data_IF_342240896826
#
_entry.id   IF_342240896826
#
_cell.length_a   1.000
_cell.length_b   1.000
_cell.length_c   1.000
_cell.angle_alpha   90.00
_cell.angle_beta   90.00
_cell.angle_gamma   90.00
#
_symmetry.space_group_name_H-M   'P 1'
#
loop_
_entity.id
_entity.type
_entity.pdbx_description
1 polymer ?
#
# COMPACT_ATOMS: atom_id res chain seq x y z
N UNK A 1 27.40 22.78 -2.07
CA UNK A 1 27.34 23.61 -3.43
C UNK A 1 26.17 24.05 -3.91
N UNK A 2 25.23 23.97 -2.67
CA UNK A 2 23.61 24.37 -2.94
C UNK A 2 23.94 25.74 -2.49
N UNK A 3 24.56 26.93 -2.09
CA UNK A 3 24.64 28.42 -1.67
C UNK A 3 24.87 29.13 -2.98
N UNK A 4 24.50 29.21 -3.87
CA UNK A 4 24.42 30.59 -4.34
C UNK A 4 23.08 30.74 -5.66
N UNK A 5 22.50 31.96 -5.37
CA UNK A 5 21.35 32.64 -5.75
C UNK A 5 21.12 32.93 -6.93
N UNK A 6 20.40 33.23 -7.94
CA UNK A 6 18.84 32.76 -8.17
C UNK A 6 18.07 32.71 -9.66
N UNK A 7 19.03 32.83 -10.52
CA UNK A 7 18.10 33.10 -11.94
C UNK A 7 18.51 31.20 -12.68
N UNK A 8 19.42 30.80 -12.05
CA UNK A 8 19.74 29.14 -13.32
C UNK A 8 19.03 27.97 -12.37
N UNK A 9 18.53 28.50 -11.01
CA UNK A 9 18.06 26.84 -10.59
C UNK A 9 16.65 26.55 -10.84
N UNK A 10 16.19 27.36 -11.74
CA UNK A 10 15.13 27.00 -12.13
C UNK A 10 15.51 26.27 -14.11
N UNK A 11 16.00 26.85 -14.55
CA UNK A 11 16.49 26.79 -15.95
C UNK A 11 17.02 25.33 -16.01
N UNK A 12 17.83 25.18 -14.64
CA UNK A 12 19.02 24.17 -14.40
C UNK A 12 17.94 22.60 -13.82
N UNK A 13 16.93 22.83 -13.40
CA UNK A 13 15.92 22.06 -12.72
C UNK A 13 15.33 21.65 -13.98
N UNK A 14 14.67 22.30 -15.09
CA UNK A 14 13.47 22.19 -15.87
C UNK A 14 14.52 21.61 -17.09
N UNK A 15 15.69 21.32 -17.19
CA UNK A 15 17.06 20.52 -17.89
C UNK A 15 16.78 19.16 -17.29
N UNK A 16 17.00 19.32 -15.80
CA UNK A 16 17.34 18.16 -15.33
C UNK A 16 15.97 17.06 -15.06
N UNK A 17 15.15 18.20 -15.34
CA UNK A 17 13.62 17.11 -15.38
C UNK A 17 13.54 16.79 -16.73
N UNK A 18 14.18 17.13 -17.64
CA UNK A 18 13.93 16.79 -18.78
C UNK A 18 15.01 15.72 -19.46
N UNK A 19 15.98 16.16 -18.86
CA UNK A 19 17.14 14.95 -18.87
C UNK A 19 16.62 13.95 -18.43
N UNK A 20 16.20 13.65 -16.60
CA UNK A 20 16.08 12.79 -16.27
C UNK A 20 14.56 11.96 -17.23
N UNK A 21 13.22 12.45 -17.27
CA UNK A 21 12.54 11.90 -17.99
C UNK A 21 12.94 11.34 -19.17
N UNK A 22 13.65 12.15 -19.71
CA UNK A 22 14.55 11.36 -21.36
C UNK A 22 15.17 10.25 -21.14
N UNK A 23 15.67 9.61 -19.74
CA UNK A 23 16.32 8.52 -19.90
C UNK A 23 15.31 7.34 -19.12
N UNK A 24 14.29 7.38 -18.88
CA UNK A 24 12.72 6.86 -18.39
C UNK A 24 12.96 5.42 -19.35
N UNK A 25 13.11 5.59 -20.77
CA UNK A 25 13.59 4.65 -21.54
C UNK A 25 15.12 4.36 -22.17
N UNK A 26 15.97 4.41 -21.45
CA UNK A 26 17.11 4.07 -21.64
C UNK A 26 17.04 2.26 -21.84
N UNK A 27 17.87 1.79 -22.50
CA UNK A 27 18.12 0.12 -22.16
C UNK A 27 18.68 -0.39 -20.98
N UNK A 28 19.49 0.06 -20.12
CA UNK A 28 19.86 0.34 -18.68
C UNK A 28 18.83 0.52 -17.43
N UNK A 29 18.55 -0.89 -17.28
CA UNK A 29 17.16 -0.77 -16.09
C UNK A 29 18.14 -0.05 -14.51
N UNK A 30 19.18 0.00 -14.83
CA UNK A 30 19.95 0.98 -13.41
C UNK A 30 19.55 2.67 -13.65
N UNK A 31 20.20 2.71 -15.26
CA UNK A 31 19.78 3.98 -15.86
C UNK A 31 18.41 4.87 -15.86
N UNK A 32 16.94 3.77 -15.92
CA UNK A 32 15.94 4.51 -15.18
C UNK A 32 15.70 4.07 -14.24
N UNK A 33 15.98 3.14 -13.33
CA UNK A 33 16.09 3.13 -12.00
C UNK A 33 16.62 4.46 -11.01
N UNK A 34 17.75 4.68 -11.65
CA UNK A 34 18.33 5.93 -11.31
C UNK A 34 18.25 7.16 -11.44
N UNK A 35 17.05 7.63 -12.98
CA UNK A 35 16.48 8.86 -13.36
C UNK A 35 15.11 9.28 -12.83
N UNK A 36 14.35 7.77 -12.03
CA UNK A 36 13.48 7.76 -11.48
C UNK A 36 13.54 8.50 -9.91
N UNK A 37 14.40 8.08 -9.09
CA UNK A 37 15.31 8.27 -8.18
C UNK A 37 15.55 9.75 -8.30
N UNK A 38 16.43 10.75 -9.40
CA UNK A 38 16.35 11.74 -9.12
C UNK A 38 15.29 12.75 -9.52
N UNK A 39 14.08 12.63 -9.85
CA UNK A 39 12.94 13.27 -10.20
C UNK A 39 12.34 13.08 -8.97
N UNK A 40 12.13 11.77 -8.40
CA UNK A 40 11.82 11.72 -6.54
C UNK A 40 12.35 12.53 -5.59
N UNK A 41 13.65 12.71 -6.14
CA UNK A 41 14.57 13.85 -4.63
C UNK A 41 13.84 15.21 -4.98
N UNK A 42 13.74 15.65 -6.21
CA UNK A 42 13.10 17.09 -6.48
C UNK A 42 12.21 17.33 -5.39
N UNK A 43 11.49 16.65 -4.62
CA UNK A 43 10.66 17.00 -3.08
C UNK A 43 11.43 17.19 -2.34
N UNK A 44 12.70 17.05 -2.14
CA UNK A 44 13.60 17.12 -0.83
C UNK A 44 14.96 18.72 -0.83
N UNK A 45 14.98 18.52 -2.80
CA UNK A 45 15.54 19.72 -3.00
C UNK A 45 15.09 21.01 -3.71
N UNK A 46 13.84 21.23 -3.99
CA UNK A 46 12.78 21.74 -4.50
C UNK A 46 11.07 21.75 -3.96
N UNK A 47 11.05 21.33 -3.17
CA UNK A 47 9.39 21.12 -2.90
C UNK A 47 8.41 21.80 -3.92
N UNK A 48 8.70 23.67 -3.48
CA UNK A 48 7.77 24.44 -4.21
C UNK A 48 7.88 24.25 -5.79
N UNK A 49 8.76 23.47 -6.38
CA UNK A 49 8.59 22.87 -7.75
C UNK A 49 8.35 22.06 -8.24
N UNK A 50 7.97 20.99 -7.51
CA UNK A 50 7.06 20.13 -7.43
C UNK A 50 5.71 19.77 -8.23
N UNK A 51 4.71 21.17 -7.46
CA UNK A 51 3.63 21.42 -7.86
C UNK A 51 3.77 22.26 -9.57
N UNK A 52 4.23 22.60 -10.13
CA UNK A 52 4.44 22.70 -11.51
C UNK A 52 4.95 21.93 -12.40
N UNK A 53 5.39 21.04 -11.82
CA UNK A 53 5.87 19.20 -12.51
C UNK A 53 4.88 18.21 -11.98
N UNK A 54 3.68 18.51 -11.33
CA UNK A 54 3.30 17.57 -10.46
C UNK A 54 2.79 16.41 -11.42
N UNK A 55 1.60 16.87 -12.47
CA UNK A 55 1.18 16.00 -13.32
C UNK A 55 2.28 14.78 -14.25
N UNK A 56 3.72 15.50 -15.00
CA UNK A 56 4.60 14.87 -15.42
C UNK A 56 5.56 14.00 -14.47
N UNK A 57 5.83 14.41 -13.28
CA UNK A 57 6.48 13.75 -12.36
C UNK A 57 5.65 12.52 -11.95
N UNK A 58 3.95 12.12 -11.40
CA UNK A 58 3.35 11.74 -11.11
C UNK A 58 2.94 10.73 -12.73
N UNK A 59 3.12 10.91 -13.43
CA UNK A 59 3.16 9.65 -15.09
C UNK A 59 4.42 8.91 -14.89
N UNK A 60 5.59 9.83 -14.76
CA UNK A 60 6.82 8.95 -14.35
C UNK A 60 6.83 8.10 -13.76
N UNK A 61 6.49 8.55 -12.33
CA UNK A 61 6.19 7.18 -11.48
C UNK A 61 5.39 6.13 -11.87
N UNK A 62 4.21 6.39 -12.44
CA UNK A 62 3.64 5.49 -12.72
C UNK A 62 3.88 4.48 -14.17
N UNK A 63 4.44 5.08 -14.88
CA UNK A 63 5.45 4.46 -15.99
C UNK A 63 6.24 3.74 -15.79
N UNK A 64 7.26 4.00 -14.34
CA UNK A 64 8.07 3.49 -14.06
C UNK A 64 7.70 2.13 -13.05
N UNK A 65 6.22 1.84 -12.37
CA UNK A 65 5.66 0.96 -11.84
C UNK A 65 5.42 0.06 -12.91
N UNK A 66 4.79 0.89 -14.45
CA UNK A 66 4.34 -0.29 -15.85
C UNK A 66 5.71 -1.29 -16.70
N UNK A 67 6.64 -0.46 -15.93
CA UNK A 67 8.41 -0.84 -16.74
C UNK A 67 7.94 -2.43 -16.73
N UNK A 68 7.50 -3.45 -18.35
CA UNK A 68 7.65 -4.47 -18.65
C UNK A 68 9.18 -5.05 -18.76
N UNK A 69 10.31 -4.09 -18.58
CA UNK A 69 11.30 -4.40 -18.79
C UNK A 69 12.38 -4.67 -17.38
N UNK A 70 11.64 -5.05 -16.47
CA UNK A 70 12.25 -4.70 -15.29
C UNK A 70 11.83 -6.11 -14.55
N UNK A 71 12.82 -7.12 -14.96
CA UNK A 71 12.89 -8.66 -14.06
C UNK A 71 12.63 -8.63 -12.84
N UNK A 72 13.55 -7.63 -12.15
CA UNK A 72 13.84 -7.56 -10.37
C UNK A 72 13.18 -6.39 -10.09
N UNK A 73 11.91 -5.59 -10.91
CA UNK A 73 11.32 -4.96 -10.49
C UNK A 73 11.70 -3.98 -9.59
N UNK A 74 13.12 -3.22 -9.94
CA UNK A 74 14.21 -2.46 -9.37
C UNK A 74 13.72 -0.70 -10.13
N UNK A 75 12.99 -0.56 -11.04
CA UNK A 75 11.97 0.30 -11.34
C UNK A 75 11.24 0.32 -10.78
N UNK A 76 10.23 -0.29 -10.53
CA UNK A 76 9.14 -0.50 -9.67
C UNK A 76 8.89 0.33 -8.16
N UNK A 77 10.23 -0.63 -8.11
CA UNK A 77 10.40 -0.43 -6.06
C UNK A 77 10.88 1.07 -5.97
N UNK A 78 11.88 1.60 -7.06
CA UNK A 78 12.29 2.90 -7.06
C UNK A 78 11.00 3.72 -7.40
N UNK A 79 10.25 3.51 -8.22
CA UNK A 79 9.19 4.60 -8.58
C UNK A 79 7.99 4.69 -7.41
N UNK A 80 7.71 3.59 -6.68
CA UNK A 80 6.97 3.22 -6.00
C UNK A 80 7.47 4.02 -4.40
N UNK A 81 8.52 4.30 -4.10
CA UNK A 81 9.56 4.79 -3.07
C UNK A 81 9.37 6.42 -3.35
N UNK A 82 9.52 6.88 -4.87
CA UNK A 82 9.72 7.99 -4.93
C UNK A 82 8.15 8.80 -5.02
N UNK A 83 7.35 8.10 -5.79
CA UNK A 83 5.88 8.64 -5.39
C UNK A 83 5.73 8.79 -3.88
N UNK A 84 5.69 8.11 -3.27
CA UNK A 84 5.51 8.18 -1.71
C UNK A 84 6.17 9.85 -0.85
N UNK A 85 7.65 9.86 -1.52
CA UNK A 85 7.88 11.49 -1.36
C UNK A 85 7.37 12.27 -1.83
N UNK A 86 6.87 12.30 -3.15
CA UNK A 86 6.16 13.31 -3.93
C UNK A 86 4.91 13.72 -3.45
N UNK A 87 3.93 12.63 -3.12
CA UNK A 87 2.64 12.78 -2.65
C UNK A 87 2.21 14.24 -1.74
N UNK A 88 2.75 14.30 -0.70
CA UNK A 88 2.73 15.26 -0.08
C UNK A 88 3.01 16.69 -0.61
N UNK A 89 3.44 17.11 -1.79
CA UNK A 89 3.55 18.32 -2.45
C UNK A 89 2.80 18.50 -4.19
N UNK A 90 2.06 17.20 -4.48
CA UNK A 90 1.45 17.21 -5.54
C UNK A 90 0.14 17.44 -5.29
N UNK A 91 -0.93 18.61 -6.74
CA UNK A 91 -2.04 18.40 -6.43
C UNK A 91 -3.01 17.64 -6.20
N UNK A 92 -3.74 17.25 -5.11
CA UNK A 92 -4.55 16.48 -4.62
C UNK A 92 -5.24 16.17 -6.28
N UNK A 93 -5.80 16.78 -7.07
CA UNK A 93 -6.91 16.49 -8.38
C UNK A 93 -5.74 15.79 -9.51
N UNK A 94 -4.62 15.82 -9.14
CA UNK A 94 -3.55 14.92 -10.37
C UNK A 94 -3.33 13.45 -9.42
N UNK A 95 -3.16 13.27 -8.33
CA UNK A 95 -3.36 12.46 -7.40
C UNK A 95 -4.73 11.18 -7.45
N UNK A 96 -6.00 11.94 -7.45
CA UNK A 96 -7.30 11.34 -7.18
C UNK A 96 -7.58 10.85 -9.04
N UNK A 97 -6.80 11.24 -10.22
CA UNK A 97 -7.12 10.80 -11.11
C UNK A 97 -6.56 9.64 -11.31
N UNK A 98 -5.47 9.54 -10.85
CA UNK A 98 -4.49 7.98 -10.73
C UNK A 98 -4.79 6.83 -9.44
N UNK A 99 -5.34 7.26 -8.85
CA UNK A 99 -5.30 6.94 -7.39
C UNK A 99 -5.85 5.24 -7.23
N UNK A 100 -6.63 5.17 -8.19
CA UNK A 100 -7.20 3.86 -8.28
C UNK A 100 -6.23 2.84 -8.99
N UNK A 101 -5.92 3.44 -10.64
CA UNK A 101 -4.53 2.81 -11.04
C UNK A 101 -3.21 2.38 -10.25
N UNK A 102 -2.91 3.45 -9.48
CA UNK A 102 -1.45 3.09 -8.21
C UNK A 102 -2.07 2.50 -7.41
N UNK A 103 -3.47 2.44 -6.60
CA UNK A 103 -3.58 1.34 -5.89
C UNK A 103 -4.04 0.05 -5.96
N UNK A 104 -4.77 -0.32 -7.34
CA UNK A 104 -4.42 -1.66 -7.95
C UNK A 104 -3.21 -2.25 -8.42
N UNK A 105 -2.06 -1.29 -8.87
CA UNK A 105 -0.75 -1.98 -9.18
C UNK A 105 0.38 -2.32 -8.72
N UNK A 106 -0.01 -2.02 -7.36
CA UNK A 106 1.16 -1.71 -6.40
C UNK A 106 0.54 -2.99 -5.41
N UNK A 107 -0.61 -3.50 -5.11
CA UNK A 107 -1.01 -4.19 -4.29
C UNK A 107 -0.44 -5.42 -4.35
N UNK A 108 -0.42 -6.49 -5.57
CA UNK A 108 0.48 -7.75 -5.80
C UNK A 108 1.95 -7.39 -4.80
N UNK A 109 2.32 -6.17 -5.04
CA UNK A 109 3.51 -6.38 -4.15
C UNK A 109 3.49 -6.77 -2.77
N UNK A 110 2.50 -6.08 -2.10
CA UNK A 110 2.12 -6.89 -0.43
C UNK A 110 2.32 -8.10 -0.35
N UNK A 111 2.63 -9.14 -1.44
CA UNK A 111 3.03 -10.41 -1.02
C UNK A 111 4.48 -10.43 -2.06
N UNK A 112 4.86 -9.63 -2.17
CA UNK A 112 6.24 -10.19 -2.97
C UNK A 112 7.09 -10.93 -2.26
N UNK A 113 8.16 -11.19 -2.75
CA UNK A 113 8.93 -12.01 -2.00
C UNK A 113 10.22 -11.33 -0.85
N UNK A 114 10.51 -10.24 -2.40
CA UNK A 114 11.46 -9.21 -1.54
C UNK A 114 10.81 -8.56 -0.48
N UNK A 115 11.27 -8.08 0.55
CA UNK A 115 10.40 -7.37 1.76
C UNK A 115 10.81 -5.71 1.13
N UNK A 116 11.52 -4.81 0.55
CA UNK A 116 11.63 -4.02 0.43
C UNK A 116 10.36 -3.27 -0.70
N UNK A 117 10.04 -4.64 -1.63
CA UNK A 117 9.00 -4.35 -2.51
C UNK A 117 7.34 -4.33 -1.34
N UNK A 118 7.31 -5.49 -0.72
CA UNK A 118 6.34 -5.34 0.02
C UNK A 118 6.29 -4.09 0.97
N UNK A 119 7.36 -3.65 2.05
CA UNK A 119 7.57 -2.40 2.81
C UNK A 119 7.13 -0.80 1.50
N UNK A 120 7.71 -0.83 0.35
CA UNK A 120 7.58 0.33 -0.47
C UNK A 120 5.82 0.66 -0.61
N UNK A 121 5.33 -0.46 -1.63
CA UNK A 121 4.32 -0.79 -1.73
C UNK A 121 2.91 -0.74 -0.39
N UNK A 122 3.01 -0.97 0.40
CA UNK A 122 2.00 -0.79 1.61
C UNK A 122 2.24 0.79 2.17
N UNK A 123 3.80 1.14 2.60
CA UNK A 123 3.66 2.70 2.38
C UNK A 123 3.29 3.42 1.68
N UNK A 124 3.71 3.10 0.75
CA UNK A 124 2.96 3.77 -0.66
C UNK A 124 0.84 3.84 -0.50
N UNK A 125 0.93 2.60 -0.71
CA UNK A 125 -0.85 2.37 -0.39
C UNK A 125 -1.65 3.45 0.78
N UNK A 126 -0.26 3.43 2.13
CA UNK A 126 -1.30 4.01 2.93
C UNK A 126 -1.00 5.62 3.30
N UNK A 127 -0.22 5.99 2.66
CA UNK A 127 0.18 7.20 1.88
C UNK A 127 -1.00 7.90 0.79
N UNK A 128 -1.47 6.90 0.13
CA UNK A 128 -2.49 7.05 -1.08
C UNK A 128 -3.63 7.40 -0.21
N UNK A 129 -4.46 6.33 0.40
CA UNK A 129 -5.44 6.69 1.61
C UNK A 129 -6.02 8.23 1.75
N UNK A 130 -4.74 8.85 2.00
CA UNK A 130 -5.36 10.10 2.17
C UNK A 130 -5.65 10.91 1.27
N UNK A 131 -5.72 10.59 0.23
CA UNK A 131 -6.64 11.03 -0.79
C UNK A 131 -7.65 10.87 -1.65
N UNK A 132 -8.56 9.54 -0.40
CA UNK A 132 -9.51 8.76 -0.45
C UNK A 132 -10.78 9.64 -0.40
N UNK A 133 -10.64 10.99 0.45
CA UNK A 133 -11.91 11.98 0.81
C UNK A 133 -13.08 12.24 -0.34
N UNK A 134 -12.53 12.39 -1.57
CA UNK A 134 -13.32 12.46 -2.55
C UNK A 134 -14.31 11.08 -3.59
N UNK A 135 -13.15 10.43 -3.39
CA UNK A 135 -13.96 8.93 -4.29
C UNK A 135 -13.48 7.49 -2.84
N UNK A 136 -14.38 8.11 -1.92
CA UNK A 136 -14.45 7.16 -1.12
C UNK A 136 -14.65 5.59 -1.24
N UNK A 137 -15.73 5.60 -2.02
CA UNK A 137 -16.52 4.08 -2.02
C UNK A 137 -15.52 3.28 -2.95
N UNK A 138 -15.01 4.28 -4.15
CA UNK A 138 -13.86 3.36 -4.61
C UNK A 138 -12.65 2.89 -4.24
N UNK A 139 -12.13 3.16 -3.17
CA UNK A 139 -11.05 3.81 -2.68
C UNK A 139 -11.19 2.54 -1.77
N UNK A 140 -12.47 2.76 -0.17
CA UNK A 140 -12.65 1.62 0.19
C UNK A 140 -12.98 0.25 -0.15
N UNK A 141 -13.57 -0.15 -1.57
CA UNK A 141 -12.85 -1.43 -1.95
C UNK A 141 -11.19 -1.43 -2.14
N UNK A 142 -10.73 -0.75 -2.39
CA UNK A 142 -9.04 -0.75 -2.93
C UNK A 142 -9.03 -1.51 -1.30
N UNK A 143 -9.17 -0.80 -0.11
CA UNK A 143 -8.64 -0.97 1.22
C UNK A 143 -9.50 -2.19 1.73
N UNK A 144 -10.63 -2.94 1.00
CA UNK A 144 -11.00 -3.94 1.59
C UNK A 144 -10.54 -5.30 0.71
N UNK A 145 -9.85 -4.88 -0.62
CA UNK A 145 -9.02 -6.32 -1.42
C UNK A 145 -7.86 -6.10 -1.03
N UNK A 146 -7.27 -5.28 -0.28
CA UNK A 146 -5.84 -5.32 0.74
C UNK A 146 -5.66 -5.90 2.29
N UNK A 147 -7.14 -5.63 2.59
CA UNK A 147 -7.52 -5.84 4.13
C UNK A 147 -6.77 -7.06 4.63
N UNK A 148 -6.91 -8.18 3.91
CA UNK A 148 -6.80 -9.84 4.56
C UNK A 148 -5.38 -9.91 4.15
N UNK A 149 -4.49 -9.30 3.59
CA UNK A 149 -3.31 -9.44 3.24
C UNK A 149 -2.42 -8.36 4.40
N UNK A 150 -2.72 -7.07 4.39
CA UNK A 150 -2.62 -6.55 5.58
C UNK A 150 -2.42 -7.03 7.01
N UNK A 151 -3.58 -7.74 7.27
CA UNK A 151 -3.90 -7.90 8.75
C UNK A 151 -2.59 -9.40 8.74
N UNK A 152 -2.39 -9.43 8.07
CA UNK A 152 -1.70 -11.18 8.14
C UNK A 152 -0.47 -10.60 8.46
N UNK A 153 -0.06 -9.76 7.15
CA UNK A 153 1.41 -9.12 7.14
C UNK A 153 1.81 -8.60 8.72
N UNK A 154 0.95 -7.91 9.74
CA UNK A 154 1.42 -7.86 10.55
C UNK A 154 2.13 -8.75 11.74
N UNK A 155 2.13 -10.21 11.02
CA UNK A 155 3.08 -11.04 11.47
C UNK A 155 4.08 -11.19 10.47
N UNK A 156 4.39 -10.29 9.35
CA UNK A 156 5.42 -10.44 8.42
C UNK A 156 6.63 -10.47 9.47
N UNK A 157 7.93 -11.94 8.26
CA UNK A 157 9.10 -12.09 9.42
C UNK A 157 10.36 -10.63 9.35
N UNK A 158 9.62 -9.36 8.38
CA UNK A 158 11.06 -8.30 8.19
C UNK A 158 10.20 -7.40 9.12
N UNK A 159 10.52 -6.51 10.62
CA UNK A 159 10.12 -5.84 11.33
C UNK A 159 9.57 -4.31 10.30
N UNK A 160 10.39 -3.88 9.06
CA UNK A 160 10.25 -3.04 8.61
C UNK A 160 8.91 -3.16 7.57
N UNK A 161 8.50 -4.78 7.01
CA UNK A 161 7.29 -4.74 6.57
C UNK A 161 6.57 -4.41 7.87
N UNK A 162 6.28 -5.07 8.74
CA UNK A 162 5.35 -5.18 10.12
C UNK A 162 4.65 -3.49 10.26
N UNK A 163 6.42 -2.54 10.13
CA UNK A 163 5.82 -1.34 10.85
C UNK A 163 5.01 -0.60 9.93
N UNK A 164 5.59 -0.92 8.12
CA UNK A 164 4.63 -0.24 6.67
C UNK A 164 3.26 -0.83 7.24
N UNK A 165 3.23 -2.17 7.39
CA UNK A 165 1.47 -2.74 7.24
C UNK A 165 0.85 -1.30 8.97
N UNK A 166 1.10 -1.62 10.14
CA UNK A 166 1.05 -1.08 10.86
C UNK A 166 0.19 0.76 10.36
N UNK A 167 1.39 1.20 9.79
CA UNK A 167 1.09 2.22 9.22
C UNK A 167 0.12 2.59 8.14
N UNK A 168 0.05 1.64 7.32
CA UNK A 168 -1.37 1.52 6.46
C UNK A 168 -2.21 0.78 7.05
N UNK A 169 -2.39 0.50 7.46
CA UNK A 169 -3.65 0.16 8.80
C UNK A 169 -4.44 1.48 8.93
N UNK A 170 -3.67 2.10 9.38
CA UNK A 170 -3.90 3.66 10.72
C UNK A 170 -4.36 4.29 9.75
N UNK A 171 -3.15 4.41 8.47
CA UNK A 171 -4.04 5.42 7.38
C UNK A 171 -5.11 5.06 6.51
N UNK A 172 -5.62 3.78 7.02
CA UNK A 172 -6.91 3.47 6.05
C UNK A 172 -8.17 3.33 6.90
N UNK A 173 -7.79 3.29 8.05
CA UNK A 173 -8.65 3.26 9.26
C UNK A 173 -9.67 4.24 9.27
N UNK A 174 -9.41 5.47 9.30
CA UNK A 174 -10.83 6.59 8.93
C UNK A 174 -11.19 6.63 7.70
N UNK A 175 -10.81 6.10 6.40
CA UNK A 175 -11.60 5.59 5.59
C UNK A 175 -12.74 4.26 4.86
N UNK A 176 -12.71 3.83 6.66
CA UNK A 176 -13.57 2.38 6.58
C UNK A 176 -14.54 3.12 6.77
N UNK A 177 -15.85 3.57 7.70
CA UNK A 177 -16.61 4.02 8.07
C UNK A 177 -16.88 3.64 9.26
N UNK A 178 -16.24 2.53 9.43
CA UNK A 178 -16.27 1.62 10.94
C UNK A 178 -15.59 2.56 11.79
N UNK A 179 -15.92 3.05 12.98
CA UNK A 179 -15.57 3.82 14.16
C UNK A 179 -14.91 3.17 15.01
N UNK A 180 -15.43 1.58 14.85
CA UNK A 180 -14.80 0.41 16.33
C UNK A 180 -13.11 0.25 15.76
N UNK A 181 -13.19 -0.53 14.06
CA UNK A 181 -12.02 -0.73 13.07
C UNK A 181 -11.17 0.50 13.11
N UNK A 182 -11.49 1.83 12.95
CA UNK A 182 -10.73 3.22 13.23
C UNK A 182 -9.68 3.07 14.54
N UNK A 183 -10.56 3.00 15.82
CA UNK A 183 -9.86 3.20 16.97
C UNK A 183 -9.00 1.77 16.95
N UNK A 184 -9.46 0.96 16.99
CA UNK A 184 -8.30 -0.17 17.00
C UNK A 184 -7.50 0.11 15.96
N UNK A 185 -7.27 0.10 14.97
CA UNK A 185 -5.96 0.40 14.25
C UNK A 185 -5.18 1.64 14.91
N UNK A 186 -5.88 3.09 15.12
CA UNK A 186 -5.25 4.12 15.61
C UNK A 186 -4.87 3.61 16.97
N UNK A 187 -5.38 3.22 17.84
CA UNK A 187 -4.61 2.89 19.49
C UNK A 187 -3.47 1.67 19.25
N UNK A 188 -3.97 0.64 18.73
CA UNK A 188 -3.11 -0.57 18.62
C UNK A 188 -2.01 -0.78 17.78
N UNK A 189 -2.15 -0.05 16.73
CA UNK A 189 -0.76 -0.61 15.36
C UNK A 189 -0.23 0.67 15.85
N UNK A 190 0.54 1.31 16.68
CA UNK A 190 1.56 2.49 16.96
C UNK A 190 2.79 2.08 16.49
N UNK A 191 3.46 2.62 16.01
CA UNK A 191 5.05 2.16 15.38
C UNK A 191 5.58 0.75 16.09
N UNK A 192 6.07 1.93 17.18
CA UNK A 192 6.86 1.11 18.48
C UNK A 192 6.04 0.18 19.94
N UNK A 193 5.06 0.07 19.46
CA UNK A 193 3.97 -0.71 20.20
C UNK A 193 4.03 -2.19 20.02
N UNK A 194 4.36 -2.96 21.33
CA UNK A 194 4.13 -4.64 20.83
C UNK A 194 2.96 -5.03 20.33
N UNK A 195 2.24 -5.61 19.42
CA UNK A 195 1.15 -6.16 19.26
C UNK A 195 0.69 -7.69 19.81
N UNK A 196 -0.21 -7.45 20.74
CA UNK A 196 -1.17 -9.02 21.11
C UNK A 196 -1.75 -9.05 19.53
N UNK A 197 -1.16 -10.05 19.28
CA UNK A 197 -1.84 -9.99 17.61
C UNK A 197 -2.82 -10.81 17.53
N UNK A 198 -3.09 -11.93 18.51
CA UNK A 198 -4.00 -12.90 18.37
C UNK A 198 -5.36 -12.09 19.05
N UNK A 199 -5.68 -11.24 20.09
CA UNK A 199 -6.47 -10.62 21.01
C UNK A 199 -6.74 -8.93 20.11
N UNK A 200 -5.69 -8.50 19.22
CA UNK A 200 -5.91 -7.29 18.01
C UNK A 200 -6.75 -8.26 16.95
N UNK A 201 -6.84 -9.64 16.51
CA UNK A 201 -7.27 -9.88 15.14
C UNK A 201 -8.57 -10.22 15.78
N UNK A 202 -9.51 -10.65 16.74
CA UNK A 202 -10.52 -11.27 17.60
C UNK A 202 -11.09 -10.20 17.27
N UNK A 203 -10.35 -8.79 18.04
CA UNK A 203 -11.15 -7.47 17.99
C UNK A 203 -11.52 -7.14 16.36
N UNK A 204 -10.81 -7.26 15.82
CA UNK A 204 -10.80 -6.52 14.76
C UNK A 204 -12.16 -7.29 13.65
N UNK A 205 -12.00 -8.73 14.16
CA UNK A 205 -13.08 -9.64 13.47
C UNK A 205 -14.31 -9.41 13.68
N UNK A 206 -14.32 -9.36 15.19
CA UNK A 206 -15.30 -8.44 15.76
C UNK A 206 -15.98 -7.61 15.54
N UNK A 207 -15.38 -6.53 15.12
CA UNK A 207 -15.95 -5.45 14.36
C UNK A 207 -16.45 -5.43 12.96
N UNK A 208 -15.24 -5.90 11.88
CA UNK A 208 -16.13 -6.60 10.93
C UNK A 208 -16.85 -7.07 10.53
N UNK A 209 -17.62 -8.64 11.18
CA UNK A 209 -18.70 -9.27 11.48
C UNK A 209 -19.66 -8.31 11.81
N UNK A 210 -19.60 -7.22 12.83
CA UNK A 210 -20.77 -6.63 13.06
C UNK A 210 -21.30 -5.18 12.07
N UNK A 211 -19.72 -4.95 11.27
CA UNK A 211 -20.19 -3.90 10.35
C UNK A 211 -20.25 -4.01 8.74
N UNK A 212 -19.51 -5.07 8.12
CA UNK A 212 -19.88 -5.49 6.95
C UNK A 212 -20.39 -7.20 6.82
N UNK A 213 -20.92 -7.79 7.24
CA UNK A 213 -21.39 -9.22 7.69
C UNK A 213 -21.26 -9.96 5.91
N UNK A 214 -21.44 -9.20 5.04
CA UNK A 214 -21.61 -9.14 3.53
C UNK A 214 -20.40 -9.65 3.07
N UNK A 215 -19.30 -9.39 3.44
CA UNK A 215 -17.58 -9.55 3.16
C UNK A 215 -17.39 -10.62 3.66
N UNK A 216 -18.34 -11.62 4.84
CA UNK A 216 -17.79 -12.54 4.87
C UNK A 216 -17.07 -13.62 4.51
N UNK A 217 -17.86 -14.29 3.08
CA UNK A 217 -17.30 -15.18 2.04
C UNK A 217 -15.93 -14.56 0.96
N UNK A 218 -15.77 -13.14 1.01
CA UNK A 218 -14.80 -12.35 0.55
C UNK A 218 -13.31 -12.03 1.26
N UNK A 219 -13.40 -12.65 2.69
CA UNK A 219 -12.70 -12.35 3.80
C UNK A 219 -12.30 -14.12 3.78
N UNK A 220 -13.12 -14.89 3.72
CA UNK A 220 -12.83 -16.11 3.97
C UNK A 220 -11.97 -16.72 2.60
N UNK A 221 -12.39 -16.51 1.41
CA UNK A 221 -11.58 -17.01 -0.19
C UNK A 221 -10.48 -16.24 -0.23
N UNK A 222 -10.20 -14.55 0.03
CA UNK A 222 -8.68 -14.21 -0.06
C UNK A 222 -7.68 -14.58 1.07
N UNK A 223 -7.93 -15.30 2.62
CA UNK A 223 -7.50 -15.83 3.25
C UNK A 223 -7.19 -17.26 2.68
N UNK A 224 -8.04 -17.93 2.26
CA UNK A 224 -7.68 -19.12 2.15
C UNK A 224 -6.28 -19.58 1.25
N UNK A 225 -5.93 -18.15 0.35
CA UNK A 225 -4.50 -18.46 -0.38
C UNK A 225 -3.50 -18.56 0.25
N UNK A 226 -3.51 -17.28 1.99
CA UNK A 226 -2.53 -17.75 2.82
C UNK A 226 -2.55 -19.28 3.97
N UNK A 227 -3.21 -20.05 3.24
CA UNK A 227 -3.22 -21.52 3.88
C UNK A 227 -1.35 -22.20 3.63
N UNK A 228 -1.34 -21.61 2.46
CA UNK A 228 0.08 -22.42 1.86
C UNK A 228 0.97 -21.20 1.32
N UNK A 229 0.80 -20.05 2.69
CA UNK A 229 1.94 -19.54 2.71
C UNK A 229 3.52 -19.70 2.80
N UNK A 230 4.04 -19.27 2.18
CA UNK A 230 5.34 -19.77 2.92
C UNK A 230 6.27 -19.32 3.93
N UNK A 231 5.69 -17.93 4.46
CA UNK A 231 5.66 -17.70 5.80
C UNK A 231 5.00 -18.23 6.90
N UNK A 232 5.42 -18.99 8.24
CA UNK A 232 4.77 -19.48 8.91
C UNK A 232 4.18 -19.07 10.23
N UNK A 233 4.49 -17.80 10.24
CA UNK A 233 3.39 -16.82 11.04
C UNK A 233 2.38 -16.47 10.60
N UNK A 234 2.14 -16.03 8.90
CA UNK A 234 1.33 -16.05 8.53
C UNK A 234 0.40 -16.89 7.49
N UNK A 235 1.08 -18.54 7.32
CA UNK A 235 0.46 -19.49 7.05
C UNK A 235 -0.20 -19.74 8.99
N UNK A 236 -0.18 -19.87 10.07
CA UNK A 236 -0.81 -20.13 10.85
C UNK A 236 -1.52 -19.12 11.46
N UNK A 237 -1.56 -17.64 11.12
CA UNK A 237 -2.12 -16.47 10.93
C UNK A 237 -3.51 -16.69 10.46
N UNK A 238 -3.47 -17.37 9.24
CA UNK A 238 -4.22 -17.81 8.10
C UNK A 238 -5.87 -18.42 8.56
N UNK A 239 -5.63 -19.45 9.32
CA UNK A 239 -6.94 -20.20 9.75
C UNK A 239 -7.02 -19.67 11.52
N UNK A 240 -6.60 -19.03 11.74
CA UNK A 240 -7.20 -18.10 13.01
C UNK A 240 -8.08 -17.22 12.72
N UNK A 241 -7.42 -16.07 11.63
CA UNK A 241 -8.30 -15.21 10.82
C UNK A 241 -9.59 -15.51 10.64
N UNK A 242 -9.88 -16.55 9.99
CA UNK A 242 -11.15 -17.28 9.59
C UNK A 242 -12.05 -17.91 10.78
N UNK A 243 -11.05 -18.65 12.07
CA UNK A 243 -11.93 -18.65 12.79
C UNK A 243 -12.14 -17.70 13.45
N UNK A 244 -11.61 -16.66 13.82
CA UNK A 244 -12.54 -14.98 14.70
C UNK A 244 -13.39 -15.04 14.05
N UNK A 245 -13.47 -14.98 12.04
CA UNK A 245 -14.59 -14.10 11.64
C UNK A 245 -15.64 -15.15 11.59
N UNK A 246 -15.63 -16.68 11.91
CA UNK A 246 -16.89 -17.13 11.41
C UNK A 246 -17.27 -17.48 13.70
N UNK A 247 -16.74 -16.96 14.29
CA UNK A 247 -16.83 -16.71 15.92
C UNK A 247 -18.01 -15.46 15.79
N UNK A 248 -17.58 -14.77 15.17
CA UNK A 248 -18.11 -13.06 15.42
C UNK A 248 -19.28 -13.24 14.46
N UNK A 249 -19.83 -13.84 13.30
CA UNK A 249 -20.62 -13.35 12.69
C UNK A 249 -21.99 -14.12 12.89
N UNK A 250 -23.22 -13.84 12.49
CA UNK A 250 -24.57 -14.03 12.77
C UNK A 250 -24.66 -15.13 12.43
N UNK A 251 -25.91 -16.26 12.93
CA UNK A 251 -26.23 -17.33 11.94
C UNK A 251 -26.93 -17.01 10.60
N UNK A 252 -27.21 -16.42 10.96
CA UNK A 252 -27.65 -15.56 9.46
C UNK A 252 -27.04 -15.61 8.09
N UNK A 253 -25.70 -15.21 8.21
CA UNK A 253 -24.22 -14.67 7.26
C UNK A 253 -23.95 -15.98 7.71
N UNK A 254 -23.80 -16.99 8.48
CA UNK A 254 -23.18 -18.16 8.52
C UNK A 254 -23.02 -19.37 7.61
N UNK A 255 -24.25 -19.07 6.05
CA UNK A 255 -24.52 -20.34 5.30
C UNK A 255 -24.05 -19.41 4.33
N UNK A 256 -23.37 -18.41 4.04
CA UNK A 256 -21.81 -17.83 3.23
C UNK A 256 -20.61 -18.75 2.87
N UNK A 257 -20.87 -19.36 4.61
CA UNK A 257 -19.80 -20.21 4.73
C UNK A 257 -19.22 -21.98 4.05
N UNK A 258 -18.71 -21.67 3.08
CA UNK A 258 -18.50 -22.96 2.40
C UNK A 258 -17.44 -23.96 2.88
N UNK A 259 -18.05 -24.44 3.65
CA UNK A 259 -17.15 -25.69 4.43
C UNK A 259 -15.75 -26.67 3.81
N UNK A 260 -16.77 -26.87 2.41
CA UNK A 260 -15.86 -27.68 1.82
C UNK A 260 -14.89 -27.25 1.44
N UNK A 261 -14.95 -25.70 0.99
CA UNK A 261 -13.41 -24.84 0.46
C UNK A 261 -12.89 -24.54 2.06
N UNK A 262 -12.94 -25.16 2.77
CA UNK A 262 -12.53 -24.87 4.11
C UNK A 262 -11.17 -26.12 4.59
N UNK A 263 -11.93 -27.31 4.48
CA UNK A 263 -11.11 -28.29 4.56
C UNK A 263 -10.48 -29.03 3.37
N UNK A 264 -10.70 -28.59 2.31
CA UNK A 264 -10.11 -28.68 0.77
C UNK A 264 -9.04 -27.96 1.17
N UNK A 265 -8.70 -27.11 1.62
CA UNK A 265 -7.32 -26.08 1.77
C UNK A 265 -5.95 -26.44 2.28
N UNK A 266 -6.05 -27.71 2.93
CA UNK A 266 -5.09 -28.67 3.36
C UNK A 266 -4.18 -29.05 2.48
#
# INVERSE_FOLDING_TARGET
LLNNNVVNDLLLLETMVDSMTGRQKDSCVLVRMLALRGLGNISSGSPDKVRKHGAKLLASMVNGMDDKDDPHNLVALEAMSSLSKLLDHLEERDIQSMLLHIAIRIRPFFDSEQPELRRASIVLFGNLSKFSATNCEVFFEQILNGLVTLLLHLQDPKPEVVRATKFALRMCGPSMGCEGLCEMFLNHLREDRSLHYGEFMNNVCKHLMKSYPEMLNRLIVTNLFYFKSTWVDIRAAAPMFIGFLVLHVDEEHCQQVDLDQLISGE
#
